data_IF_958318534117
#
_entry.id   IF_958318534117
#
_cell.length_a   1.000
_cell.length_b   1.000
_cell.length_c   1.000
_cell.angle_alpha   90.00
_cell.angle_beta   90.00
_cell.angle_gamma   90.00
#
_symmetry.space_group_name_H-M   'P 1'
#
loop_
_entity.id
_entity.type
_entity.pdbx_description
1 polymer ?
#
# COMPACT_ATOMS: atom_id res chain seq x y z
N UNK A 1 -16.93 -88.03 -24.28
CA UNK A 1 -17.09 -87.38 -24.80
C UNK A 1 -17.47 -85.97 -23.38
N UNK A 2 -16.83 -84.60 -23.59
CA UNK A 2 -15.98 -83.71 -22.89
C UNK A 2 -17.69 -82.99 -23.21
N UNK A 3 -18.13 -82.50 -21.68
CA UNK A 3 -18.98 -81.08 -21.60
C UNK A 3 -18.46 -80.65 -20.10
N UNK A 4 -17.82 -79.50 -19.81
CA UNK A 4 -17.78 -78.85 -18.67
C UNK A 4 -18.45 -77.10 -18.97
N UNK A 5 -19.05 -77.08 -18.37
CA UNK A 5 -20.18 -75.57 -18.22
C UNK A 5 -19.22 -74.33 -17.67
N UNK A 6 -18.84 -73.13 -18.36
CA UNK A 6 -17.96 -71.72 -18.22
C UNK A 6 -18.37 -71.06 -16.96
N UNK A 7 -16.86 -70.51 -16.58
CA UNK A 7 -17.36 -69.67 -15.86
C UNK A 7 -17.96 -68.20 -16.13
N UNK A 8 -19.22 -67.52 -14.92
CA UNK A 8 -19.77 -66.55 -15.65
C UNK A 8 -18.45 -65.34 -15.16
N UNK A 9 -18.30 -64.42 -15.89
CA UNK A 9 -17.81 -63.14 -16.18
C UNK A 9 -17.99 -62.22 -15.46
N UNK A 10 -17.73 -61.84 -14.23
CA UNK A 10 -18.44 -60.28 -13.39
C UNK A 10 -17.48 -59.42 -13.60
N UNK A 11 -18.52 -58.53 -14.03
CA UNK A 11 -18.06 -56.88 -15.01
C UNK A 11 -18.37 -56.29 -13.79
N UNK A 12 -16.65 -55.72 -13.43
CA UNK A 12 -16.34 -54.77 -12.31
C UNK A 12 -16.30 -53.27 -13.05
N UNK A 13 -17.67 -52.30 -12.98
CA UNK A 13 -17.67 -51.43 -13.33
C UNK A 13 -16.88 -50.40 -12.39
N UNK A 14 -15.77 -50.17 -12.96
CA UNK A 14 -14.89 -48.83 -12.50
C UNK A 14 -15.18 -47.37 -13.12
N UNK A 15 -15.70 -46.78 -11.78
CA UNK A 15 -16.31 -45.40 -11.60
C UNK A 15 -15.38 -44.69 -12.07
N UNK A 16 -15.27 -44.25 -12.96
CA UNK A 16 -14.20 -42.95 -13.39
C UNK A 16 -14.73 -41.85 -12.66
N UNK A 17 -14.35 -41.24 -10.82
CA UNK A 17 -13.69 -40.24 -10.97
C UNK A 17 -13.22 -39.23 -11.37
N UNK A 18 -14.15 -38.20 -11.59
CA UNK A 18 -12.99 -36.98 -12.33
C UNK A 18 -12.62 -36.49 -11.52
N UNK A 19 -11.01 -36.73 -11.71
CA UNK A 19 -10.20 -35.71 -11.45
C UNK A 19 -10.33 -34.86 -11.23
N UNK A 20 -10.20 -33.69 -9.98
CA UNK A 20 -10.63 -32.41 -10.36
C UNK A 20 -9.36 -31.69 -11.12
N UNK A 21 -9.29 -31.34 -12.11
CA UNK A 21 -8.21 -30.76 -12.60
C UNK A 21 -7.41 -29.97 -11.88
N UNK A 22 -6.43 -30.08 -11.24
CA UNK A 22 -5.60 -28.98 -10.47
C UNK A 22 -5.98 -27.80 -11.67
N UNK A 23 -6.32 -26.72 -11.28
CA UNK A 23 -6.45 -25.24 -11.72
C UNK A 23 -5.66 -24.92 -12.06
N UNK A 24 -4.68 -24.35 -12.66
CA UNK A 24 -3.50 -23.70 -12.42
C UNK A 24 -3.65 -22.55 -12.16
N UNK A 25 -2.90 -21.92 -10.72
CA UNK A 25 -2.83 -20.97 -9.77
C UNK A 25 -2.70 -20.03 -10.89
N UNK A 26 -3.83 -18.93 -10.69
CA UNK A 26 -3.07 -17.75 -10.92
C UNK A 26 -2.22 -16.89 -10.09
N UNK A 27 -1.53 -16.32 -10.66
CA UNK A 27 -0.07 -15.69 -10.55
C UNK A 27 -0.48 -14.02 -10.61
N UNK A 28 -0.60 -12.98 -9.78
CA UNK A 28 0.17 -12.01 -9.71
C UNK A 28 1.46 -11.54 -9.22
N UNK A 29 2.58 -10.83 -9.98
CA UNK A 29 3.45 -9.99 -10.08
C UNK A 29 3.64 -8.50 -9.64
N UNK A 30 4.40 -8.30 -8.71
CA UNK A 30 4.54 -6.39 -8.66
C UNK A 30 5.91 -6.35 -8.56
N UNK A 31 6.41 -5.54 -9.36
CA UNK A 31 7.87 -5.21 -8.97
C UNK A 31 7.90 -4.42 -7.84
N UNK A 32 9.11 -4.46 -6.96
CA UNK A 32 9.73 -3.80 -5.68
C UNK A 32 11.04 -3.12 -5.71
N UNK A 33 11.55 -2.66 -4.79
CA UNK A 33 12.56 -2.23 -4.93
C UNK A 33 13.65 -3.37 -4.71
N UNK A 34 13.33 -4.55 -3.85
CA UNK A 34 14.09 -6.01 -3.30
C UNK A 34 13.78 -6.88 -4.47
N UNK A 35 13.11 -6.82 -5.80
CA UNK A 35 13.07 -7.87 -6.46
C UNK A 35 11.64 -7.69 -7.36
N UNK A 36 10.85 -9.03 -7.15
CA UNK A 36 9.83 -9.65 -7.66
C UNK A 36 8.64 -9.86 -6.28
N UNK A 37 7.52 -9.43 -6.31
CA UNK A 37 6.72 -9.75 -5.00
C UNK A 37 5.51 -10.34 -5.61
N UNK A 38 5.18 -11.97 -5.47
CA UNK A 38 4.94 -12.73 -6.22
C UNK A 38 3.89 -13.44 -5.66
N UNK A 39 2.50 -13.59 -6.26
CA UNK A 39 1.39 -14.10 -5.15
C UNK A 39 0.63 -15.04 -5.93
N UNK A 40 0.44 -16.58 -5.90
CA UNK A 40 -0.12 -17.33 -6.48
C UNK A 40 -1.77 -17.71 -5.76
N UNK A 41 -2.14 -17.86 -6.43
CA UNK A 41 -3.83 -18.34 -5.63
C UNK A 41 -5.04 -18.94 -6.59
N UNK A 42 -6.06 -19.27 -6.03
CA UNK A 42 -7.18 -19.66 -7.06
C UNK A 42 -8.22 -18.73 -7.18
N UNK A 43 -8.72 -18.75 -8.16
CA UNK A 43 -9.78 -17.72 -8.58
C UNK A 43 -11.02 -18.13 -8.34
N UNK A 44 -11.14 -19.10 -8.50
CA UNK A 44 -12.59 -20.06 -7.26
C UNK A 44 -12.49 -19.65 -6.44
N UNK A 45 -11.62 -19.17 -5.58
CA UNK A 45 -11.31 -18.98 -3.92
C UNK A 45 -11.66 -17.34 -3.83
N UNK A 46 -10.80 -16.66 -4.57
CA UNK A 46 -11.17 -15.28 -4.51
C UNK A 46 -10.35 -14.70 -5.98
N UNK A 47 -11.60 -13.95 -6.77
CA UNK A 47 -11.41 -13.45 -8.01
C UNK A 47 -9.89 -12.35 -8.13
N UNK A 48 -9.67 -12.50 -9.20
CA UNK A 48 -8.09 -11.93 -9.68
C UNK A 48 -8.27 -10.23 -9.41
N UNK A 49 -9.40 -9.45 -9.50
CA UNK A 49 -9.27 -8.37 -9.41
C UNK A 49 -9.46 -7.82 -7.85
N UNK A 50 -10.15 -8.66 -7.24
CA UNK A 50 -10.34 -8.45 -5.42
C UNK A 50 -8.99 -9.20 -5.08
N UNK A 51 -8.10 -9.89 -5.32
CA UNK A 51 -6.82 -10.14 -4.78
C UNK A 51 -6.04 -9.53 -5.31
N UNK A 52 -6.23 -8.74 -6.77
CA UNK A 52 -4.89 -7.58 -7.02
C UNK A 52 -5.30 -6.42 -5.84
N UNK A 53 -6.02 -6.08 -6.00
CA UNK A 53 -6.83 -4.74 -4.18
C UNK A 53 -6.01 -5.40 -3.54
N UNK A 54 -6.32 -6.60 -2.75
CA UNK A 54 -5.77 -7.00 -1.39
C UNK A 54 -4.10 -7.18 -1.40
N UNK A 55 -3.58 -6.90 -2.43
CA UNK A 55 -1.98 -7.66 -3.01
C UNK A 55 -1.69 -6.11 -2.59
N UNK A 56 -1.90 -5.00 -2.54
CA UNK A 56 -1.75 -3.63 -2.49
C UNK A 56 -1.75 -3.47 -1.09
N UNK A 57 -2.09 -3.84 -0.30
CA UNK A 57 -2.38 -4.02 0.97
C UNK A 57 -1.31 -4.89 2.19
N UNK A 58 0.20 -5.65 1.23
CA UNK A 58 0.52 -6.29 1.77
C UNK A 58 1.96 -5.65 2.14
N UNK A 59 2.26 -6.24 3.61
CA UNK A 59 3.56 -5.75 4.43
C UNK A 59 4.58 -5.65 3.46
N UNK A 60 4.65 -7.14 2.56
CA UNK A 60 5.98 -6.59 1.80
C UNK A 60 6.05 -5.54 0.02
N UNK A 61 4.68 -5.37 -0.07
CA UNK A 61 5.04 -4.11 -1.22
C UNK A 61 5.00 -2.43 -0.42
N UNK A 62 6.08 -2.31 -0.84
CA UNK A 62 6.93 -1.05 -0.35
C UNK A 62 7.28 -0.03 -1.93
N UNK A 63 6.43 1.16 -1.31
CA UNK A 63 6.66 2.49 -2.49
C UNK A 63 5.36 2.21 -3.52
N UNK A 64 5.82 2.10 -5.11
CA UNK A 64 4.81 3.04 -5.94
C UNK A 64 3.34 2.28 -6.10
N UNK A 65 3.40 0.99 -5.82
CA UNK A 65 2.49 -0.39 -5.60
C UNK A 65 1.89 -0.57 -4.21
N UNK A 66 2.47 0.00 -2.94
CA UNK A 66 1.58 0.05 -1.77
C UNK A 66 0.26 1.28 -1.53
N UNK A 67 -0.30 0.74 -1.04
CA UNK A 67 -1.72 1.77 -0.68
C UNK A 67 -1.81 2.09 1.08
N UNK A 68 -0.92 2.07 1.68
CA UNK A 68 -0.55 2.60 2.79
C UNK A 68 0.17 4.22 3.17
N UNK A 69 0.56 4.35 2.22
CA UNK A 69 1.19 5.83 1.53
C UNK A 69 0.78 6.55 0.76
N UNK A 70 0.25 7.81 0.93
CA UNK A 70 -0.21 8.81 -0.40
C UNK A 70 0.71 9.16 -1.07
N UNK A 71 0.96 9.00 -2.40
CA UNK A 71 2.23 9.90 -3.40
C UNK A 71 2.45 10.92 -2.58
N UNK A 72 3.98 11.11 -2.67
CA UNK A 72 4.35 12.44 -2.17
C UNK A 72 4.34 13.88 -3.22
N UNK A 73 4.26 15.12 -2.28
CA UNK A 73 4.75 16.14 -3.37
C UNK A 73 5.16 15.95 -4.65
N UNK A 74 6.67 15.66 -4.02
CA UNK A 74 7.62 15.75 -5.53
C UNK A 74 7.48 14.57 -6.14
N UNK A 75 6.62 13.80 -6.35
CA UNK A 75 6.82 12.65 -6.66
C UNK A 75 6.02 13.31 -8.54
N UNK A 76 6.96 12.78 -9.36
CA UNK A 76 6.50 13.31 -10.69
C UNK A 76 7.37 12.28 -11.72
N UNK A 77 5.88 11.66 -12.43
CA UNK A 77 6.96 10.61 -13.50
C UNK A 77 6.35 11.03 -14.88
N UNK A 78 7.65 10.72 -15.67
CA UNK A 78 7.53 11.28 -17.12
C UNK A 78 6.47 10.59 -17.75
N UNK A 79 5.60 11.39 -18.38
CA UNK A 79 4.72 10.93 -19.98
C UNK A 79 3.91 9.82 -18.72
N UNK A 80 3.41 10.30 -17.74
CA UNK A 80 2.52 9.43 -16.99
C UNK A 80 1.37 10.57 -16.99
N UNK A 81 -0.48 10.18 -17.49
CA UNK A 81 -1.06 10.97 -17.73
C UNK A 81 -1.35 11.26 -16.27
N UNK A 82 -1.54 13.02 -16.67
CA UNK A 82 -1.94 14.10 -15.47
C UNK A 82 -0.80 14.88 -15.30
N UNK A 83 0.42 14.26 -14.85
CA UNK A 83 1.83 15.20 -15.04
C UNK A 83 2.08 16.47 -16.00
N UNK A 84 2.40 17.49 -15.96
CA UNK A 84 2.78 18.65 -16.55
C UNK A 84 4.53 18.11 -16.31
N UNK A 85 5.72 18.74 -17.43
CA UNK A 85 6.60 18.79 -17.41
C UNK A 85 7.51 18.61 -15.77
N UNK A 86 8.19 17.24 -15.58
CA UNK A 86 8.48 17.12 -14.26
C UNK A 86 9.75 18.87 -13.77
N UNK A 87 10.25 19.22 -14.25
CA UNK A 87 11.55 19.71 -14.61
C UNK A 87 12.65 19.31 -13.41
N UNK A 88 12.63 19.85 -12.10
CA UNK A 88 13.75 19.10 -11.28
C UNK A 88 13.47 18.59 -10.01
N UNK A 89 11.92 18.20 -10.24
CA UNK A 89 11.15 17.55 -9.29
C UNK A 89 11.36 18.68 -7.72
N UNK A 90 11.50 20.20 -8.29
CA UNK A 90 11.32 20.74 -6.80
C UNK A 90 10.44 21.89 -6.85
N UNK A 91 10.67 22.60 -5.03
CA UNK A 91 9.26 23.75 -5.30
C UNK A 91 9.49 24.52 -6.09
N UNK A 92 10.91 24.66 -7.04
CA UNK A 92 11.20 25.74 -7.80
C UNK A 92 10.71 25.10 -9.14
N UNK A 93 10.46 24.23 -9.51
CA UNK A 93 9.71 23.75 -10.62
C UNK A 93 8.69 24.24 -10.94
N UNK A 94 8.15 24.60 -12.34
CA UNK A 94 7.26 26.08 -12.51
C UNK A 94 5.64 24.59 -12.64
N UNK A 95 6.06 23.45 -12.71
CA UNK A 95 4.68 22.90 -12.82
C UNK A 95 4.61 22.09 -11.15
N UNK A 96 5.22 22.35 -10.21
CA UNK A 96 5.74 21.94 -8.77
C UNK A 96 4.16 21.80 -8.20
N UNK A 97 3.42 22.63 -8.33
CA UNK A 97 1.95 22.58 -7.79
C UNK A 97 0.78 22.28 -7.82
N UNK A 98 1.31 21.86 -9.43
CA UNK A 98 0.13 21.19 -10.35
C UNK A 98 0.29 20.08 -10.17
N UNK A 99 1.69 19.39 -10.26
CA UNK A 99 2.05 17.85 -10.42
C UNK A 99 1.18 17.36 -8.87
N UNK A 100 2.00 18.14 -7.46
CA UNK A 100 1.78 17.96 -6.43
C UNK A 100 0.04 17.91 -6.17
N UNK A 101 -0.96 18.58 -6.88
CA UNK A 101 -2.46 18.19 -6.72
C UNK A 101 -2.51 17.13 -7.36
N UNK A 102 -1.50 16.42 -8.67
CA UNK A 102 -2.15 15.16 -9.15
C UNK A 102 -1.62 14.17 -8.23
N UNK A 103 -0.36 14.58 -6.91
CA UNK A 103 -0.48 13.47 -6.11
C UNK A 103 -1.82 13.53 -4.86
N UNK A 104 -2.09 14.80 -4.37
CA UNK A 104 -2.89 14.39 -3.43
C UNK A 104 -4.16 14.23 -4.01
N UNK A 105 -4.81 14.61 -5.10
CA UNK A 105 -6.00 13.33 -5.57
C UNK A 105 -5.66 11.93 -6.02
N UNK A 106 -4.36 11.40 -6.14
CA UNK A 106 -4.22 10.11 -6.09
C UNK A 106 -4.82 9.41 -4.49
N UNK A 107 -4.09 9.97 -3.73
CA UNK A 107 -4.44 9.32 -2.91
C UNK A 107 -5.55 9.74 -2.14
N UNK A 108 -6.15 11.03 -2.37
CA UNK A 108 -8.02 11.03 -2.19
C UNK A 108 -8.44 9.94 -2.36
N UNK A 109 -8.16 10.03 -3.92
CA UNK A 109 -8.97 8.63 -4.26
C UNK A 109 -8.82 7.25 -4.25
N UNK A 110 -7.59 7.20 -3.51
CA UNK A 110 -7.07 5.96 -2.88
C UNK A 110 -7.77 5.82 -1.62
N UNK A 111 -7.54 6.88 -0.71
CA UNK A 111 -8.30 6.49 0.32
C UNK A 111 -10.11 5.93 0.47
N UNK A 112 -10.91 7.07 -0.61
CA UNK A 112 -11.90 6.38 -0.82
C UNK A 112 -11.92 4.79 -1.59
N UNK A 113 -11.12 4.35 -2.15
CA UNK A 113 -11.28 2.86 -2.56
C UNK A 113 -11.51 2.14 -1.23
N UNK A 114 -10.11 2.71 -0.26
CA UNK A 114 -10.32 1.91 0.75
C UNK A 114 -10.95 1.90 1.35
N UNK A 115 -11.42 3.36 1.74
CA UNK A 115 -13.34 2.71 2.51
C UNK A 115 -14.37 1.95 2.13
N UNK A 116 -14.39 1.33 0.63
CA UNK A 116 -14.90 1.12 -0.07
C UNK A 116 -14.80 -0.52 -0.70
N UNK A 117 -13.73 -0.88 0.11
CA UNK A 117 -13.70 -2.39 0.31
C UNK A 117 -14.38 -2.74 1.01
N UNK A 118 -14.93 -4.65 0.44
CA UNK A 118 -15.15 -5.28 1.55
C UNK A 118 -14.05 -6.40 1.83
N UNK A 119 -13.66 -6.35 2.55
CA UNK A 119 -12.56 -7.65 2.58
C UNK A 119 -13.33 -9.01 3.63
N UNK A 120 -12.57 -9.99 3.55
CA UNK A 120 -13.31 -10.96 4.15
C UNK A 120 -12.60 -10.50 5.42
N UNK A 121 -13.54 -11.14 6.42
CA UNK A 121 -13.32 -10.51 8.13
C UNK A 121 -12.08 -10.43 8.68
N UNK A 122 -11.21 -11.86 8.39
CA UNK A 122 -9.52 -11.82 8.80
C UNK A 122 -8.84 -10.73 8.35
N UNK A 123 -9.14 -10.16 6.89
CA UNK A 123 -8.29 -9.36 6.42
C UNK A 123 -8.66 -7.77 7.04
N UNK A 124 -9.99 -7.70 8.30
CA UNK A 124 -10.23 -6.81 8.12
C UNK A 124 -9.38 -5.56 9.33
N UNK A 125 -8.36 -6.19 9.97
CA UNK A 125 -7.63 -5.09 10.62
C UNK A 125 -6.54 -4.79 10.01
N UNK A 126 -6.23 -5.31 8.56
CA UNK A 126 -5.17 -4.98 7.38
C UNK A 126 -5.55 -3.40 6.90
N UNK A 127 -7.23 -3.75 6.73
CA UNK A 127 -7.70 -2.99 5.77
C UNK A 127 -7.99 -1.63 6.62
N UNK A 128 -8.08 -1.54 7.99
CA UNK A 128 -8.20 -0.45 8.93
C UNK A 128 -6.91 -0.19 9.42
N UNK A 129 -5.89 -1.09 9.59
CA UNK A 129 -4.34 -0.24 9.53
C UNK A 129 -4.12 0.84 8.16
N UNK A 130 -4.33 -0.29 6.64
CA UNK A 130 -4.06 0.74 5.91
C UNK A 130 -4.77 2.00 5.56
N UNK A 131 -6.22 1.67 6.12
CA UNK A 131 -6.75 3.29 5.77
C UNK A 131 -6.26 4.14 7.21
N UNK A 132 -5.97 4.09 8.26
CA UNK A 132 -5.46 4.84 8.74
C UNK A 132 -3.95 5.44 9.04
N UNK A 133 -3.44 4.39 7.74
CA UNK A 133 -1.66 4.32 7.67
C UNK A 133 -1.99 6.31 6.72
N UNK A 134 -2.57 5.31 5.59
CA UNK A 134 -2.84 6.39 4.28
C UNK A 134 -3.42 7.71 4.32
N UNK A 135 -4.60 7.80 5.27
CA UNK A 135 -5.06 9.02 5.76
C UNK A 135 -4.35 10.17 6.58
N UNK A 136 -3.36 9.34 7.57
CA UNK A 136 -2.57 10.11 8.42
C UNK A 136 -1.59 10.40 6.94
N UNK A 137 -0.86 9.54 6.15
CA UNK A 137 0.06 10.14 4.79
C UNK A 137 -0.69 11.21 3.96
N UNK A 138 -1.90 11.03 3.84
CA UNK A 138 -2.30 12.11 3.27
C UNK A 138 -2.69 13.54 3.66
N UNK A 139 -3.20 13.59 5.05
CA UNK A 139 -3.17 14.56 5.66
C UNK A 139 -1.35 15.63 5.96
N UNK A 140 -0.58 14.18 5.67
CA UNK A 140 1.12 15.05 6.08
C UNK A 140 1.32 16.00 4.67
N UNK A 141 1.05 15.29 3.57
CA UNK A 141 1.49 15.75 2.02
C UNK A 141 0.20 16.83 2.01
N UNK A 142 -1.00 16.95 2.31
CA UNK A 142 -1.69 18.24 2.48
C UNK A 142 -1.65 19.17 3.24
N UNK A 143 -0.80 18.93 4.51
CA UNK A 143 -0.36 20.19 5.27
C UNK A 143 1.04 20.93 4.89
N UNK A 144 1.69 20.03 4.21
CA UNK A 144 3.15 20.43 4.00
C UNK A 144 2.33 21.34 2.08
N UNK A 145 1.81 20.82 1.84
CA UNK A 145 1.45 21.35 0.35
C UNK A 145 0.61 22.55 0.59
N UNK A 146 -0.08 22.89 1.51
CA UNK A 146 -0.89 24.11 2.08
C UNK A 146 0.62 25.21 2.88
N UNK A 147 1.40 24.35 3.82
CA UNK A 147 2.30 25.38 4.22
C UNK A 147 3.55 26.16 2.49
N UNK A 148 3.22 24.89 1.73
CA UNK A 148 4.55 25.61 0.49
C UNK A 148 3.87 26.90 -0.10
N UNK A 149 2.39 26.58 -0.16
CA UNK A 149 1.33 27.41 -1.08
C UNK A 149 1.37 29.09 0.28
N UNK A 150 1.34 28.92 1.47
CA UNK A 150 1.09 30.02 2.38
C UNK A 150 2.65 30.46 2.89
N UNK A 151 3.42 30.15 2.90
CA UNK A 151 4.45 29.82 3.98
C UNK A 151 3.85 30.50 5.56
N UNK A 152 2.55 30.32 6.01
CA UNK A 152 2.17 30.23 6.95
C UNK A 152 2.75 28.92 7.91
N UNK A 153 3.62 29.44 9.33
CA UNK A 153 3.99 27.78 10.13
C UNK A 153 2.55 27.61 11.26
N UNK A 154 1.65 28.48 10.92
CA UNK A 154 0.76 28.01 11.56
C UNK A 154 -0.11 26.80 11.58
N UNK A 155 -0.03 26.41 9.77
CA UNK A 155 -0.61 25.46 9.15
C UNK A 155 -0.05 23.75 9.94
N UNK A 156 1.28 24.11 10.40
CA UNK A 156 2.06 22.83 10.51
C UNK A 156 1.85 22.27 12.21
N UNK A 157 1.09 23.53 12.58
CA UNK A 157 0.95 23.44 14.49
C UNK A 157 -0.48 22.71 14.18
N UNK A 158 -1.60 22.55 13.08
CA UNK A 158 -2.52 22.23 12.99
C UNK A 158 -2.93 20.71 13.57
N UNK A 159 -3.46 20.81 14.62
CA UNK A 159 -3.42 18.74 15.37
C UNK A 159 -4.35 17.76 14.33
N UNK A 160 -4.89 16.82 14.75
CA UNK A 160 -4.78 15.46 14.09
C UNK A 160 -4.91 14.48 14.62
N UNK A 161 -6.57 14.13 15.01
CA UNK A 161 -6.80 12.66 15.41
C UNK A 161 -5.91 12.49 16.60
N UNK A 162 -5.33 13.81 17.69
CA UNK A 162 -5.05 13.90 19.23
C UNK A 162 -3.76 13.77 18.91
N UNK A 163 -3.22 13.89 17.88
CA UNK A 163 -1.90 14.43 17.65
C UNK A 163 -1.55 15.79 17.77
N UNK A 164 -0.52 16.57 18.95
CA UNK A 164 -0.53 17.84 18.34
C UNK A 164 0.56 18.65 17.74
N UNK A 165 1.18 18.78 16.66
CA UNK A 165 2.24 19.41 16.39
C UNK A 165 3.12 20.45 16.90
N UNK A 166 2.05 21.32 17.44
CA UNK A 166 2.55 22.30 17.85
C UNK A 166 3.07 21.77 19.29
N UNK A 167 2.56 21.53 20.01
CA UNK A 167 3.54 20.76 21.07
C UNK A 167 4.27 20.05 21.16
N UNK A 168 4.25 18.80 19.73
CA UNK A 168 5.49 17.81 20.15
C UNK A 168 6.57 18.23 19.18
N UNK A 169 6.70 18.79 18.19
CA UNK A 169 7.53 19.37 17.41
C UNK A 169 7.78 21.13 17.26
N UNK A 170 7.50 21.61 18.86
CA UNK A 170 8.19 22.95 19.18
C UNK A 170 9.45 23.54 18.58
N UNK A 171 10.72 22.55 18.82
CA UNK A 171 12.12 22.93 18.70
C UNK A 171 12.02 23.30 17.16
N UNK A 172 10.95 22.56 16.14
CA UNK A 172 11.70 22.32 15.08
C UNK A 172 10.52 23.97 14.14
N UNK A 173 9.73 23.88 14.98
CA UNK A 173 8.73 25.17 14.43
C UNK A 173 9.22 26.79 14.86
N UNK A 174 9.88 26.49 15.88
CA UNK A 174 10.86 27.84 16.22
C UNK A 174 11.99 28.09 14.95
N UNK A 175 12.50 26.92 14.83
CA UNK A 175 13.42 27.39 13.89
C UNK A 175 12.95 27.41 12.31
N UNK A 176 12.15 27.23 12.25
CA UNK A 176 11.71 27.41 11.15
C UNK A 176 11.13 29.15 10.84
N UNK A 177 10.71 29.44 12.12
CA UNK A 177 10.52 31.13 12.40
C UNK A 177 11.55 31.79 11.93
N UNK A 178 12.61 31.31 12.29
CA UNK A 178 13.84 32.37 12.25
C UNK A 178 14.25 32.13 10.70
N UNK A 179 14.20 31.05 10.41
CA UNK A 179 14.66 30.61 8.65
C UNK A 179 13.66 32.18 7.45
N UNK A 180 14.36 32.81 7.32
CA UNK A 180 13.87 33.59 6.00
C UNK A 180 13.89 33.05 4.56
N UNK A 181 15.07 32.01 4.10
CA UNK A 181 14.60 32.11 2.81
C UNK A 181 13.94 30.39 2.73
N UNK A 182 13.00 30.65 1.49
CA UNK A 182 12.22 29.81 1.10
C UNK A 182 12.59 28.35 1.05
N UNK A 183 14.09 28.11 0.52
CA UNK A 183 14.21 26.56 0.46
C UNK A 183 14.88 26.02 1.07
N UNK A 184 15.52 26.67 2.44
CA UNK A 184 15.63 26.13 3.79
C UNK A 184 14.33 25.79 4.54
N UNK A 185 13.66 26.61 4.56
CA UNK A 185 11.96 26.51 5.54
C UNK A 185 11.74 24.91 4.89
N UNK A 186 11.50 25.32 3.44
CA UNK A 186 11.16 23.69 2.96
C UNK A 186 11.52 22.99 3.00
N UNK A 187 12.89 22.62 3.34
CA UNK A 187 14.09 21.42 3.75
C UNK A 187 13.96 20.88 5.05
N UNK A 188 14.07 22.14 5.85
CA UNK A 188 13.07 21.44 6.80
C UNK A 188 12.21 21.35 7.76
N UNK A 189 10.87 21.81 6.81
CA UNK A 189 9.53 20.96 6.75
C UNK A 189 9.39 19.42 6.56
N UNK A 190 10.32 19.57 4.82
CA UNK A 190 10.35 17.99 4.65
C UNK A 190 10.99 17.30 5.21
N UNK A 191 11.92 16.92 6.06
CA UNK A 191 12.56 16.19 6.72
C UNK A 191 12.34 16.35 8.35
N UNK A 192 12.55 17.09 8.94
CA UNK A 192 12.88 17.72 10.45
C UNK A 192 11.41 17.21 11.25
N UNK A 193 10.05 18.37 10.54
CA UNK A 193 9.27 18.62 10.34
C UNK A 193 8.36 16.94 10.34
N UNK A 194 8.77 16.61 9.09
CA UNK A 194 7.72 15.46 8.57
C UNK A 194 8.38 14.15 9.43
N UNK A 195 9.49 13.90 9.46
CA UNK A 195 9.36 12.45 10.88
C UNK A 195 9.62 12.97 12.11
N UNK A 196 9.23 14.27 12.70
CA UNK A 196 8.92 14.23 14.29
C UNK A 196 7.62 14.39 14.41
N UNK A 197 7.06 14.61 13.60
CA UNK A 197 5.18 14.46 12.83
C UNK A 197 4.83 13.17 12.94
N UNK A 198 5.77 12.68 12.10
CA UNK A 198 5.20 11.06 11.64
C UNK A 198 5.79 10.07 12.54
N UNK A 199 7.02 9.93 13.05
CA UNK A 199 7.54 9.45 14.52
C UNK A 199 6.42 9.10 15.64
N UNK A 200 5.77 10.25 15.64
CA UNK A 200 4.81 10.45 16.97
C UNK A 200 3.57 9.73 16.67
N UNK A 201 3.09 9.78 15.41
CA UNK A 201 1.83 9.24 15.02
C UNK A 201 2.37 7.94 14.53
N UNK A 202 3.54 7.36 14.12
CA UNK A 202 3.52 5.54 13.90
C UNK A 202 3.50 5.00 15.05
N UNK A 203 4.13 5.34 16.30
CA UNK A 203 3.75 4.79 17.47
C UNK A 203 2.35 5.13 17.90
N UNK A 204 1.60 5.61 17.56
CA UNK A 204 -0.13 5.95 17.86
C UNK A 204 -0.64 4.82 16.71
N UNK A 205 -0.45 4.72 15.70
CA UNK A 205 -0.50 3.89 14.76
C UNK A 205 -0.50 2.34 14.99
N UNK A 206 0.25 1.97 15.48
CA UNK A 206 0.90 0.74 15.90
C UNK A 206 1.65 -0.27 14.52
N UNK A 207 1.87 -1.49 15.15
CA UNK A 207 2.21 -2.16 14.07
C UNK A 207 1.43 -2.84 13.20
N UNK A 208 2.20 -3.33 11.83
CA UNK A 208 1.15 -3.81 11.00
C UNK A 208 0.70 -5.02 11.32
N UNK A 209 -0.78 -5.37 11.57
CA UNK A 209 -1.45 -6.61 11.78
C UNK A 209 -0.73 -7.36 10.85
N UNK A 210 0.68 -8.49 10.95
CA UNK A 210 0.84 -9.23 10.11
C UNK A 210 0.16 -10.76 10.44
N UNK A 211 -0.61 -10.85 11.64
CA UNK A 211 -1.25 -12.40 11.90
C UNK A 211 -2.58 -11.93 11.20
N UNK A 212 -3.03 -11.26 10.91
CA UNK A 212 -4.61 -11.29 9.89
C UNK A 212 -3.94 -11.47 8.46
N UNK A 213 -2.93 -10.81 8.14
CA UNK A 213 -2.31 -10.80 6.86
C UNK A 213 -2.16 -12.24 6.55
N UNK A 214 -1.53 -13.15 7.35
CA UNK A 214 -0.98 -14.79 7.32
C UNK A 214 -2.22 -15.08 7.28
N UNK A 215 -3.34 -14.94 8.57
CA UNK A 215 -4.24 -15.71 8.66
C UNK A 215 -5.23 -15.55 7.23
N UNK A 216 -5.54 -14.41 6.25
CA UNK A 216 -5.87 -14.06 5.27
C UNK A 216 -5.19 -15.33 3.98
N UNK A 217 -3.92 -15.39 4.08
CA UNK A 217 -3.26 -16.07 2.95
C UNK A 217 -3.56 -17.69 3.34
N UNK A 218 -3.56 -18.16 4.41
CA UNK A 218 -3.48 -19.36 4.87
C UNK A 218 -5.18 -19.77 4.50
N UNK A 219 -5.93 -18.53 5.06
CA UNK A 219 -7.34 -19.46 4.30
C UNK A 219 -7.83 -19.56 3.55
N UNK A 220 -6.82 -18.59 2.66
CA UNK A 220 -7.51 -18.73 0.94
C UNK A 220 -6.42 -19.37 0.00
N UNK A 221 -5.99 -20.04 0.85
CA UNK A 221 -4.69 -21.04 0.21
C UNK A 221 -3.86 -20.11 -0.40
N UNK A 222 -3.64 -18.49 -0.37
CA UNK A 222 -2.49 -18.11 -0.95
C UNK A 222 -1.23 -18.10 -0.85
N UNK A 223 -0.10 -18.51 -1.93
CA UNK A 223 1.24 -18.85 -1.88
C UNK A 223 1.96 -16.99 -2.04
N UNK A 224 2.38 -16.64 -1.03
CA UNK A 224 3.31 -15.53 -1.56
C UNK A 224 4.78 -15.82 -1.54
N UNK A 225 5.27 -14.99 -2.53
CA UNK A 225 6.86 -15.47 -2.74
C UNK A 225 7.50 -13.82 -2.80
N UNK A 226 8.45 -14.02 -1.80
CA UNK A 226 9.67 -12.23 -1.59
C UNK A 226 10.90 -13.02 -2.01
N UNK A 227 11.18 -12.71 -3.41
CA UNK A 227 12.39 -12.67 -3.96
C UNK A 227 13.09 -11.59 -3.12
N UNK A 228 13.90 -12.11 -1.48
CA UNK A 228 14.88 -11.41 -1.28
C UNK A 228 16.17 -11.77 -2.02
N UNK A 229 17.10 -11.00 -2.47
CA UNK A 229 18.27 -10.95 -2.76
C UNK A 229 19.47 -11.00 -2.15
N UNK A 230 18.95 -10.92 -0.93
CA UNK A 230 19.73 -10.82 0.33
C UNK A 230 19.87 -11.89 0.99
N UNK A 231 18.78 -12.92 0.90
CA UNK A 231 18.35 -14.30 1.57
C UNK A 231 18.33 -14.39 3.11
N UNK A 232 17.50 -15.56 3.37
CA UNK A 232 16.77 -15.31 4.76
C UNK A 232 17.81 -14.37 6.26
N UNK A 233 17.83 -13.90 6.31
CA UNK A 233 18.52 -13.41 7.72
C UNK A 233 18.13 -13.90 9.04
#
# INVERSE_FOLDING_TARGET
MRSRPALGALLVLLLAVPRAADATPAILKFPTLLGEYTLAFDTAVIPEEEMRAFARLSPRLHGLESWVVAPRLERCVADEPGYHDCGARSLTSANFERNARVNLDRGGRLLATLRSLRPPRVLSPVVDYSRRALAWSLWLEETKFEFYRTWDASVLRRPYEGLDPGALCGPVLDELERIREREARYRLVAYRWHNCVNDAYLVRLGDYPLDAWEAFLRTHGIREVVLDPLGPR
#
